data_IF_834953428678
#
_entry.id   IF_834953428678
#
_cell.length_a   1.000
_cell.length_b   1.000
_cell.length_c   1.000
_cell.angle_alpha   90.00
_cell.angle_beta   90.00
_cell.angle_gamma   90.00
#
_symmetry.space_group_name_H-M   'P 1'
#
loop_
_entity.id
_entity.type
_entity.pdbx_description
1 polymer ?
#
# COMPACT_ATOMS: atom_id res chain seq x y z
N UNK A 1 -19.94 27.97 14.04
CA UNK A 1 -19.08 28.82 13.20
C UNK A 1 -19.39 29.33 11.99
N UNK A 2 -18.77 30.43 12.01
CA UNK A 2 -19.11 31.27 10.57
C UNK A 2 -17.99 30.89 9.54
N UNK A 3 -18.30 30.78 8.91
CA UNK A 3 -17.24 30.09 7.97
C UNK A 3 -17.47 31.32 6.66
N UNK A 4 -16.77 32.09 6.67
CA UNK A 4 -16.32 33.71 5.71
C UNK A 4 -15.33 32.98 5.27
N UNK A 5 -15.16 32.65 3.54
CA UNK A 5 -14.36 32.45 3.04
C UNK A 5 -13.87 33.73 2.10
N UNK A 6 -12.97 33.98 1.69
CA UNK A 6 -12.17 34.75 0.81
C UNK A 6 -12.40 34.61 -0.52
N UNK A 7 -12.66 35.52 -1.47
CA UNK A 7 -13.27 35.58 -3.07
C UNK A 7 -12.62 34.51 -3.90
N UNK A 8 -11.17 34.49 -3.47
CA UNK A 8 -10.68 32.86 -4.51
C UNK A 8 -11.51 31.34 -4.01
N UNK A 9 -12.03 31.44 -2.80
CA UNK A 9 -12.22 30.08 -2.47
C UNK A 9 -13.62 29.82 -2.32
N UNK A 10 -14.82 30.73 -2.55
CA UNK A 10 -15.65 30.97 -3.02
C UNK A 10 -16.39 29.96 -3.69
N UNK A 11 -16.24 30.11 -5.00
CA UNK A 11 -15.95 28.89 -6.15
C UNK A 11 -16.39 27.37 -5.44
N UNK A 12 -14.85 27.24 -5.44
CA UNK A 12 -15.09 25.76 -4.74
C UNK A 12 -15.90 25.57 -3.97
N UNK A 13 -16.36 26.32 -2.66
CA UNK A 13 -17.23 26.12 -1.50
C UNK A 13 -18.25 25.72 -2.59
N UNK A 14 -19.15 26.83 -2.91
CA UNK A 14 -19.97 26.53 -3.75
C UNK A 14 -20.23 25.38 -4.68
N UNK A 15 -19.59 24.87 -5.31
CA UNK A 15 -19.18 24.02 -6.53
C UNK A 15 -19.06 22.45 -5.13
N UNK A 16 -18.63 22.34 -4.18
CA UNK A 16 -18.92 21.63 -2.74
C UNK A 16 -20.41 21.35 -2.37
N UNK A 17 -21.05 22.71 -1.98
CA UNK A 17 -22.10 22.75 -1.54
C UNK A 17 -23.26 22.05 -2.48
N UNK A 18 -22.97 22.29 -4.04
CA UNK A 18 -23.40 22.06 -5.27
C UNK A 18 -23.72 20.51 -5.08
N UNK A 19 -22.50 20.04 -4.82
CA UNK A 19 -22.17 18.50 -5.16
C UNK A 19 -22.65 17.36 -4.28
N UNK A 20 -22.72 17.96 -3.15
CA UNK A 20 -23.29 17.62 -1.53
C UNK A 20 -24.54 17.61 -1.99
N UNK A 21 -25.07 18.49 -2.43
CA UNK A 21 -26.94 18.88 -2.50
C UNK A 21 -27.24 17.79 -2.95
N UNK A 22 -26.68 17.58 -4.41
CA UNK A 22 -27.19 16.52 -5.56
C UNK A 22 -26.90 15.17 -4.86
N UNK A 23 -25.41 15.06 -4.33
CA UNK A 23 -25.86 13.46 -3.80
C UNK A 23 -26.65 13.14 -2.86
N UNK A 24 -27.46 14.27 -1.96
CA UNK A 24 -28.46 14.18 -1.11
C UNK A 24 -29.85 13.96 -1.97
N UNK A 25 -30.14 14.32 -3.20
CA UNK A 25 -30.94 14.42 -4.31
C UNK A 25 -31.46 13.24 -4.09
N UNK A 26 -29.85 11.84 -4.35
CA UNK A 26 -29.49 10.89 -5.41
C UNK A 26 -30.01 9.96 -4.26
N UNK A 27 -29.11 9.72 -2.64
CA UNK A 27 -29.56 9.02 -1.83
C UNK A 27 -30.14 10.49 -0.57
N UNK A 28 -30.66 10.47 0.16
CA UNK A 28 -31.60 10.89 1.02
C UNK A 28 -31.27 10.52 2.12
N UNK A 29 -30.63 9.44 2.38
CA UNK A 29 -29.76 8.70 4.04
C UNK A 29 -28.26 9.08 4.03
N UNK A 30 -28.38 8.78 3.14
CA UNK A 30 -26.34 8.55 2.80
C UNK A 30 -26.01 9.82 2.22
N UNK A 31 -26.70 9.99 1.44
CA UNK A 31 -25.64 11.36 0.13
C UNK A 31 -24.37 11.00 -0.03
N UNK A 32 -23.21 12.40 0.27
CA UNK A 32 -22.22 12.17 -0.28
C UNK A 32 -21.27 11.03 0.44
N UNK A 33 -21.65 10.72 1.77
CA UNK A 33 -21.53 10.06 2.82
C UNK A 33 -21.16 8.34 2.62
N UNK A 34 -22.13 8.10 1.51
CA UNK A 34 -22.74 6.68 1.32
C UNK A 34 -21.45 6.65 0.17
N UNK A 35 -20.98 7.45 -0.57
CA UNK A 35 -20.05 8.00 -1.83
C UNK A 35 -18.58 7.33 -0.99
N UNK A 36 -18.59 8.18 0.11
CA UNK A 36 -16.91 8.07 0.64
C UNK A 36 -16.79 6.95 0.88
N UNK A 37 -17.88 6.33 1.98
CA UNK A 37 -17.81 4.84 2.44
C UNK A 37 -17.52 3.72 1.22
N UNK A 38 -18.11 3.85 0.25
CA UNK A 38 -17.87 3.26 -0.78
C UNK A 38 -16.64 2.95 -1.16
N UNK A 39 -15.66 4.42 -1.87
CA UNK A 39 -14.83 4.60 -1.59
C UNK A 39 -13.81 3.67 -0.96
N UNK A 40 -13.88 3.74 0.26
CA UNK A 40 -13.27 3.15 1.58
C UNK A 40 -13.02 1.73 1.39
N UNK A 41 -14.21 1.25 1.41
CA UNK A 41 -14.43 -0.22 0.79
C UNK A 41 -13.49 -0.56 -0.27
N UNK A 42 -13.52 -0.40 -1.71
CA UNK A 42 -12.89 -0.22 -2.75
C UNK A 42 -11.52 0.08 -2.31
N UNK A 43 -11.14 0.73 -1.60
CA UNK A 43 -9.38 0.92 -1.50
C UNK A 43 -9.27 -0.10 -0.35
N UNK A 44 -9.59 -0.64 0.60
CA UNK A 44 -9.30 -1.48 1.44
C UNK A 44 -9.48 -2.98 1.22
N UNK A 45 -10.64 -3.66 -0.18
CA UNK A 45 -10.52 -4.31 -1.13
C UNK A 45 -8.54 -4.33 -2.16
N UNK A 46 -8.80 -3.13 -2.50
CA UNK A 46 -7.54 -3.57 -3.11
C UNK A 46 -6.16 -3.92 -2.39
N UNK A 47 -6.49 -3.08 -1.15
CA UNK A 47 -4.95 -3.01 -0.19
C UNK A 47 -5.10 -4.73 -0.07
N UNK A 48 -5.85 -5.32 0.32
CA UNK A 48 -5.93 -6.70 0.56
C UNK A 48 -5.39 -7.18 -0.54
N UNK A 49 -6.06 -7.00 -1.70
CA UNK A 49 -5.63 -7.68 -2.92
C UNK A 49 -3.73 -8.11 -2.80
N UNK A 50 -3.05 -6.45 -2.87
CA UNK A 50 -1.82 -6.34 -2.97
C UNK A 50 -1.43 -6.85 -1.99
N UNK A 51 -1.89 -6.96 -0.41
CA UNK A 51 -0.83 -7.74 0.28
C UNK A 51 -0.60 -9.20 -0.01
N UNK A 52 -2.70 -9.60 -0.47
CA UNK A 52 -2.35 -11.29 -0.91
C UNK A 52 -0.99 -11.38 -2.22
N UNK A 53 -1.09 -10.81 -2.90
CA UNK A 53 -0.36 -11.13 -4.54
C UNK A 53 1.31 -10.85 -3.97
N UNK A 54 1.76 -9.60 -2.87
CA UNK A 54 3.23 -10.01 -2.20
C UNK A 54 3.51 -10.89 -1.23
N UNK A 55 2.63 -11.79 -0.65
CA UNK A 55 2.55 -12.90 0.17
C UNK A 55 2.90 -13.78 -0.85
N UNK A 56 1.96 -13.81 -1.89
CA UNK A 56 2.50 -14.96 -2.92
C UNK A 56 3.55 -14.99 -3.66
N UNK A 57 4.59 -13.92 -4.11
CA UNK A 57 5.52 -13.14 -4.19
C UNK A 57 6.40 -14.04 -2.97
N UNK A 58 5.87 -13.59 -1.85
CA UNK A 58 7.46 -14.06 -0.65
C UNK A 58 7.36 -15.50 -1.02
N UNK A 59 6.37 -16.35 -1.20
CA UNK A 59 6.12 -17.78 -1.19
C UNK A 59 7.09 -18.33 -2.10
N UNK A 60 6.42 -17.70 -3.43
CA UNK A 60 7.82 -18.55 -4.52
C UNK A 60 9.01 -18.04 -4.19
N UNK A 61 9.61 -16.66 -4.23
CA UNK A 61 10.72 -17.01 -3.64
C UNK A 61 11.48 -17.66 -2.79
N UNK A 62 10.68 -17.93 -1.38
CA UNK A 62 11.10 -18.64 -0.55
C UNK A 62 11.40 -20.46 -1.13
N UNK A 63 10.24 -20.81 -1.93
CA UNK A 63 10.16 -21.94 -2.42
C UNK A 63 11.52 -21.83 -3.18
N UNK A 64 11.72 -21.27 -4.19
CA UNK A 64 13.04 -21.05 -5.30
C UNK A 64 14.60 -21.30 -3.98
N UNK A 65 14.40 -21.10 -2.60
CA UNK A 65 15.44 -20.70 -2.41
C UNK A 65 15.92 -22.14 -1.66
N UNK A 66 14.57 -23.48 -1.46
CA UNK A 66 14.92 -24.15 -0.98
C UNK A 66 15.35 -25.59 -1.96
N UNK A 67 15.72 -25.09 -2.98
CA UNK A 67 16.01 -26.11 -4.58
C UNK A 67 17.90 -25.73 -4.61
N UNK A 68 18.06 -24.45 -3.78
CA UNK A 68 19.39 -24.30 -4.23
C UNK A 68 20.92 -24.61 -2.84
N UNK A 69 20.25 -25.62 -1.77
CA UNK A 69 21.29 -26.53 -1.04
C UNK A 69 21.58 -27.75 -1.84
N UNK A 70 23.25 -27.55 -2.48
CA UNK A 70 23.29 -28.93 -3.23
C UNK A 70 23.87 -30.26 -1.80
N UNK A 71 23.32 -31.43 -2.60
CA UNK A 71 23.40 -32.51 -1.36
C UNK A 71 24.78 -32.04 -0.83
N UNK A 72 25.27 -32.76 1.10
CA UNK A 72 26.34 -32.56 1.51
C UNK A 72 27.03 -33.04 1.07
N UNK A 73 27.56 -32.97 -0.21
CA UNK A 73 28.78 -33.52 -0.75
C UNK A 73 30.65 -33.51 0.13
N UNK A 74 30.52 -34.63 0.59
CA UNK A 74 31.85 -35.41 1.24
C UNK A 74 33.03 -34.39 0.01
N UNK A 75 33.57 -33.38 1.51
CA UNK A 75 34.76 -32.60 0.90
C UNK A 75 36.01 -33.26 0.52
N UNK A 76 35.98 -34.14 -0.88
CA UNK A 76 37.69 -34.00 -1.12
C UNK A 76 38.58 -33.00 -1.61
N UNK A 77 39.74 -32.21 -1.27
CA UNK A 77 39.85 -30.81 -1.52
C UNK A 77 39.98 -30.81 -3.07
N UNK A 78 40.12 -29.88 -3.83
CA UNK A 78 40.83 -28.93 -4.30
C UNK A 78 40.48 -27.73 -4.57
N UNK A 79 41.16 -26.79 -4.17
CA UNK A 79 40.91 -25.02 -4.14
C UNK A 79 41.03 -24.53 -5.43
N UNK A 80 40.53 -24.16 -5.82
CA UNK A 80 40.30 -22.77 -7.12
C UNK A 80 40.42 -21.36 -6.43
N UNK A 81 41.06 -20.31 -7.29
CA UNK A 81 41.37 -19.12 -7.03
C UNK A 81 40.01 -18.38 -7.46
N UNK A 82 39.78 -17.55 -6.05
CA UNK A 82 38.40 -16.49 -5.89
C UNK A 82 38.88 -16.03 -7.00
N UNK A 83 37.60 -15.47 -8.05
CA UNK A 83 37.35 -13.90 -8.60
C UNK A 83 36.61 -13.40 -7.52
N UNK A 84 36.77 -12.15 -7.25
CA UNK A 84 36.55 -11.27 -6.60
C UNK A 84 35.59 -10.62 -7.85
N UNK A 85 34.58 -10.01 -7.38
CA UNK A 85 33.63 -8.46 -7.75
C UNK A 85 33.09 -9.17 -8.89
N UNK A 86 31.56 -9.19 -8.24
CA UNK A 86 30.26 -8.21 -8.39
C UNK A 86 29.31 -8.63 -7.08
N UNK A 87 29.51 -7.60 -6.66
CA UNK A 87 28.33 -7.47 -5.07
C UNK A 87 27.11 -7.34 -5.87
N UNK A 88 26.37 -8.66 -5.51
CA UNK A 88 24.63 -8.04 -5.23
C UNK A 88 24.21 -8.01 -4.14
N UNK A 89 24.67 -7.24 -3.38
CA UNK A 89 24.09 -6.23 -2.09
C UNK A 89 23.00 -5.39 -2.88
N UNK A 90 22.06 -6.28 -2.90
CA UNK A 90 20.31 -6.16 -3.27
C UNK A 90 19.63 -6.05 -2.26
N UNK A 91 20.45 -5.22 -1.16
CA UNK A 91 19.79 -4.93 0.67
C UNK A 91 18.33 -4.77 0.26
N UNK A 92 17.25 -5.69 0.49
CA UNK A 92 16.30 -5.43 0.10
C UNK A 92 15.31 -5.39 1.78
N UNK A 93 16.24 -4.81 2.66
CA UNK A 93 15.61 -4.00 3.50
C UNK A 93 14.57 -3.51 3.29
N UNK A 94 13.02 -4.29 3.24
CA UNK A 94 11.69 -3.67 3.38
C UNK A 94 11.67 -3.09 4.40
N UNK A 95 12.12 -2.17 5.08
CA UNK A 95 12.01 -1.91 6.61
C UNK A 95 10.26 -1.25 6.62
N UNK A 96 9.76 -2.37 6.95
CA UNK A 96 8.08 -1.81 7.49
C UNK A 96 8.60 -1.12 8.81
N UNK A 97 8.85 0.05 9.10
CA UNK A 97 8.29 1.06 9.89
C UNK A 97 6.71 0.72 10.58
N UNK A 98 6.70 -0.06 11.33
CA UNK A 98 5.56 -0.30 12.42
C UNK A 98 5.69 1.43 13.25
N UNK A 99 5.26 2.02 13.39
CA UNK A 99 5.02 3.30 13.68
C UNK A 99 3.70 3.85 13.95
N UNK A 100 3.53 3.33 14.87
CA UNK A 100 2.17 4.06 15.77
C UNK A 100 1.37 5.27 14.98
N UNK A 101 0.22 4.96 15.21
CA UNK A 101 -1.13 5.96 15.49
C UNK A 101 -0.95 7.26 14.71
N UNK A 102 -1.67 7.35 13.56
CA UNK A 102 -2.92 8.30 13.11
C UNK A 102 -4.09 7.68 12.44
N UNK A 103 -4.98 7.83 12.90
CA UNK A 103 -6.25 7.75 11.81
C UNK A 103 -6.39 8.38 11.00
N UNK A 104 -5.62 8.83 9.70
CA UNK A 104 -6.05 9.12 8.79
C UNK A 104 -7.68 9.78 8.11
N UNK A 105 -8.06 9.49 9.62
CA UNK A 105 -9.65 10.59 9.88
C UNK A 105 -9.38 11.14 10.99
N UNK A 106 -8.39 11.39 11.48
CA UNK A 106 -8.41 12.66 12.74
C UNK A 106 -8.65 14.15 12.15
N UNK A 107 -9.63 14.30 12.37
CA UNK A 107 -9.84 16.13 12.55
C UNK A 107 -9.12 16.96 12.92
#
# INVERSE_FOLDING_TARGET
MNVVLSENYRSDAVNSIVYEANARVQDPVYGCVGIISSLQRQLETLQTQLAFAQAELVHMKTLHRIDTKPPPYMASGISFPANKDLSNDVDMAFAYENGAGESLWSC
#
